data_IF_656094415760
#
_entry.id   IF_656094415760
#
_cell.length_a   1.000
_cell.length_b   1.000
_cell.length_c   1.000
_cell.angle_alpha   90.00
_cell.angle_beta   90.00
_cell.angle_gamma   90.00
#
_symmetry.space_group_name_H-M   'P 1'
#
loop_
_entity.id
_entity.type
_entity.pdbx_description
1 polymer ?
#
# COMPACT_ATOMS: atom_id res chain seq x y z
N UNK A 1 25.13 -16.22 -15.52
CA UNK A 1 23.58 -15.93 -14.79
C UNK A 1 22.50 -17.13 -14.94
N UNK A 2 21.82 -17.32 -13.83
CA UNK A 2 20.68 -18.69 -14.02
C UNK A 2 19.50 -18.36 -14.89
N UNK A 3 19.33 -19.17 -15.17
CA UNK A 3 17.91 -19.29 -15.93
C UNK A 3 16.65 -18.55 -15.21
N UNK A 4 16.85 -18.84 -13.64
CA UNK A 4 15.84 -17.94 -12.96
C UNK A 4 15.90 -16.83 -13.31
N UNK A 5 17.18 -16.26 -12.48
CA UNK A 5 17.59 -14.33 -12.89
C UNK A 5 17.54 -14.17 -14.63
N UNK A 6 17.56 -14.87 -15.39
CA UNK A 6 17.33 -14.45 -17.08
C UNK A 6 15.64 -14.03 -16.81
N UNK A 7 15.06 -15.25 -16.48
CA UNK A 7 13.93 -14.72 -16.93
C UNK A 7 13.03 -13.78 -15.58
N UNK A 8 13.93 -13.56 -14.37
CA UNK A 8 13.59 -12.34 -14.21
C UNK A 8 13.66 -11.01 -14.41
N UNK A 9 15.35 -10.81 -14.58
CA UNK A 9 15.37 -9.69 -15.84
C UNK A 9 14.76 -9.37 -17.08
N UNK A 10 14.43 -10.40 -17.42
CA UNK A 10 12.87 -10.25 -19.30
C UNK A 10 12.23 -9.77 -18.61
N UNK A 11 11.63 -10.51 -17.56
CA UNK A 11 10.29 -10.01 -16.86
C UNK A 11 9.70 -8.84 -16.63
N UNK A 12 10.95 -8.19 -15.79
CA UNK A 12 11.06 -6.79 -15.10
C UNK A 12 11.31 -5.67 -16.10
N UNK A 13 12.49 -5.96 -17.19
CA UNK A 13 12.44 -5.12 -18.37
C UNK A 13 11.21 -5.18 -19.53
N UNK A 14 10.38 -6.24 -19.92
CA UNK A 14 8.91 -6.67 -20.46
C UNK A 14 8.15 -5.79 -19.42
N UNK A 15 7.83 -5.87 -18.14
CA UNK A 15 7.31 -5.06 -17.40
C UNK A 15 7.51 -3.62 -17.71
N UNK A 16 8.14 -3.21 -17.53
CA UNK A 16 9.16 -1.83 -18.05
C UNK A 16 8.68 -1.32 -19.19
N UNK A 17 8.82 -2.58 -20.35
CA UNK A 17 8.18 -1.80 -21.82
C UNK A 17 6.93 -1.92 -21.37
N UNK A 18 6.10 -2.70 -20.72
CA UNK A 18 4.67 -2.75 -21.19
C UNK A 18 3.99 -1.55 -20.02
N UNK A 19 4.83 -1.10 -19.31
CA UNK A 19 4.14 0.43 -18.68
C UNK A 19 4.64 1.24 -19.37
N UNK A 20 5.90 1.78 -20.08
CA UNK A 20 6.05 2.94 -20.87
C UNK A 20 5.49 3.02 -21.89
N UNK A 21 4.98 1.21 -23.14
CA UNK A 21 4.31 2.07 -24.36
C UNK A 21 2.98 1.73 -24.18
N UNK A 22 2.61 0.73 -22.97
CA UNK A 22 1.17 0.73 -23.33
C UNK A 22 0.15 0.77 -22.17
N UNK A 23 0.81 1.17 -20.91
CA UNK A 23 -0.12 1.71 -19.65
C UNK A 23 0.32 3.11 -19.50
N UNK A 24 1.47 3.68 -19.65
CA UNK A 24 2.02 4.91 -19.71
C UNK A 24 2.39 5.30 -18.54
N UNK A 25 3.56 6.03 -17.91
CA UNK A 25 3.55 6.67 -16.19
C UNK A 25 2.61 7.73 -15.96
N UNK A 26 1.78 6.80 -15.54
CA UNK A 26 0.46 8.42 -15.05
C UNK A 26 0.09 8.17 -13.33
N UNK A 27 -0.81 8.94 -12.61
CA UNK A 27 -1.58 8.75 -11.53
C UNK A 27 -2.38 8.04 -11.59
N UNK A 28 -2.87 7.04 -12.66
CA UNK A 28 -3.46 5.69 -12.59
C UNK A 28 -3.41 4.84 -11.48
N UNK A 29 -4.64 3.68 -10.95
CA UNK A 29 -4.16 2.40 -9.90
C UNK A 29 -3.08 1.68 -10.79
N UNK A 30 -3.42 1.23 -11.93
CA UNK A 30 -2.39 0.30 -12.76
C UNK A 30 -1.14 0.71 -13.17
N UNK A 31 -1.38 1.77 -13.75
CA UNK A 31 0.15 2.60 -13.67
C UNK A 31 0.83 2.60 -12.29
N UNK A 32 0.30 3.31 -11.06
CA UNK A 32 1.12 3.33 -10.13
C UNK A 32 1.38 1.96 -9.38
N UNK A 33 0.88 0.75 -9.37
CA UNK A 33 1.11 -0.51 -8.98
C UNK A 33 2.26 -0.93 -9.78
N UNK A 34 1.93 -1.15 -10.94
CA UNK A 34 3.60 -1.43 -11.84
C UNK A 34 4.36 -0.28 -11.56
N UNK A 35 4.50 0.60 -11.05
CA UNK A 35 5.80 1.54 -10.80
C UNK A 35 6.33 1.15 -9.72
N UNK A 36 5.36 0.77 -8.32
CA UNK A 36 5.96 0.63 -7.26
C UNK A 36 6.14 -1.22 -7.33
N UNK A 37 5.72 -2.08 -7.95
CA UNK A 37 5.87 -3.28 -8.24
C UNK A 37 7.76 -3.07 -8.90
N UNK A 38 8.03 -2.58 -9.65
CA UNK A 38 9.11 -2.32 -10.60
C UNK A 38 10.35 -1.69 -9.22
N UNK A 39 9.68 -0.76 -8.64
CA UNK A 39 10.38 0.13 -7.71
C UNK A 39 10.78 -0.69 -6.76
N UNK A 40 10.20 -1.58 -5.89
CA UNK A 40 10.07 -2.05 -4.82
C UNK A 40 11.07 -3.53 -5.11
N UNK A 41 10.57 -4.46 -5.36
CA UNK A 41 10.64 -5.70 -6.24
C UNK A 41 11.23 -5.93 -7.68
N UNK A 42 11.55 -4.71 -8.27
CA UNK A 42 12.38 -5.02 -9.19
C UNK A 42 14.04 -5.10 -9.00
N UNK A 43 14.57 -3.86 -9.21
CA UNK A 43 16.18 -3.40 -9.15
C UNK A 43 16.35 -3.29 -7.34
N UNK A 44 15.48 -3.17 -6.59
CA UNK A 44 15.76 -3.10 -5.05
C UNK A 44 15.65 -4.84 -4.84
N UNK A 45 14.54 -5.59 -5.37
CA UNK A 45 14.30 -7.02 -5.51
C UNK A 45 15.95 -7.74 -5.51
N UNK A 46 16.97 -7.31 -6.82
CA UNK A 46 17.80 -7.72 -7.12
C UNK A 46 19.15 -7.24 -6.53
N UNK A 47 18.93 -6.08 -6.09
CA UNK A 47 20.22 -5.40 -5.10
C UNK A 47 20.22 -6.26 -3.36
N UNK A 48 18.52 -6.54 -3.18
CA UNK A 48 18.77 -7.35 -2.07
C UNK A 48 19.15 -8.56 -2.35
N UNK A 49 18.70 -9.57 -2.87
CA UNK A 49 19.21 -10.45 -2.89
C UNK A 49 20.65 -10.88 -3.39
N UNK A 50 21.03 -10.29 -4.08
CA UNK A 50 22.69 -10.47 -4.50
C UNK A 50 23.40 -9.74 -3.79
N UNK A 51 23.45 -8.60 -3.41
CA UNK A 51 24.23 -7.70 -2.73
C UNK A 51 24.08 -7.51 -0.68
N UNK A 52 23.12 -7.29 -0.72
CA UNK A 52 22.12 -6.99 0.71
C UNK A 52 22.16 -8.14 1.73
N UNK A 53 21.62 -8.96 1.25
CA UNK A 53 21.38 -10.04 2.13
C UNK A 53 22.50 -10.87 2.34
N UNK A 54 23.55 -10.86 1.26
CA UNK A 54 25.07 -11.65 2.00
C UNK A 54 25.69 -10.69 2.70
N UNK A 55 25.65 -10.04 3.11
CA UNK A 55 26.68 -8.63 3.37
C UNK A 55 27.21 -7.99 2.76
N UNK A 56 26.72 -7.95 1.44
CA UNK A 56 28.08 -6.72 0.72
C UNK A 56 26.84 -5.72 0.12
N UNK A 57 28.43 -5.18 -0.27
CA UNK A 57 27.88 -3.80 -0.96
C UNK A 57 27.61 -2.49 -0.12
N UNK A 58 27.51 -1.00 -1.00
CA UNK A 58 27.93 -0.06 -0.57
C UNK A 58 27.32 0.52 0.71
N UNK A 59 25.87 0.46 0.32
CA UNK A 59 24.70 0.77 1.43
C UNK A 59 24.32 0.35 2.14
N UNK A 60 24.70 -1.10 2.13
CA UNK A 60 25.41 -2.18 3.36
C UNK A 60 26.02 -1.92 4.29
N UNK A 61 27.45 -1.59 3.63
CA UNK A 61 28.86 -1.12 4.62
C UNK A 61 28.13 0.09 5.32
N UNK A 62 27.64 1.48 4.72
CA UNK A 62 27.27 2.58 4.92
C UNK A 62 25.79 2.19 6.16
N UNK A 63 25.15 0.84 6.54
CA UNK A 63 24.51 0.89 7.32
C UNK A 63 25.10 0.05 8.57
N UNK A 64 25.74 -0.88 8.55
CA UNK A 64 26.81 -1.47 9.26
C UNK A 64 27.78 -0.60 10.20
N UNK A 65 28.61 0.65 9.17
CA UNK A 65 29.18 1.63 9.88
C UNK A 65 27.54 2.54 11.05
N UNK A 66 26.87 2.90 10.39
CA UNK A 66 25.75 3.82 11.63
C UNK A 66 25.06 2.86 12.21
N UNK A 67 25.28 1.58 12.50
CA UNK A 67 24.68 0.72 13.62
C UNK A 67 25.71 -0.74 14.25
N UNK A 68 26.74 0.02 14.63
CA UNK A 68 27.88 -0.70 15.20
C UNK A 68 28.25 -1.76 16.10
N UNK A 69 26.92 -1.42 17.26
CA UNK A 69 26.28 -1.75 18.56
C UNK A 69 25.54 -3.33 17.66
N UNK A 70 25.03 -3.91 16.66
CA UNK A 70 24.40 -4.73 16.62
C UNK A 70 25.70 -5.86 16.89
N UNK A 71 27.11 -5.48 17.72
CA UNK A 71 27.76 -6.51 18.00
C UNK A 71 27.95 -6.46 19.66
N UNK A 72 27.13 -5.85 20.47
CA UNK A 72 27.22 -5.84 21.97
C UNK A 72 25.77 -5.60 22.52
N UNK A 73 24.49 -5.39 22.15
CA UNK A 73 23.73 -5.45 23.04
C UNK A 73 22.97 -7.01 23.60
N UNK A 74 23.20 -7.30 24.45
CA UNK A 74 22.84 -8.68 25.60
C UNK A 74 22.63 -9.47 25.13
N UNK A 75 23.39 -10.51 25.69
CA UNK A 75 23.78 -12.16 25.07
C UNK A 75 22.23 -12.76 24.55
N UNK A 76 20.94 -12.61 25.28
CA UNK A 76 19.96 -13.47 24.51
C UNK A 76 19.35 -12.86 23.22
N UNK A 77 19.55 -11.51 22.76
CA UNK A 77 19.04 -10.69 22.27
C UNK A 77 19.70 -10.55 20.49
N UNK A 78 21.52 -10.77 20.85
CA UNK A 78 22.37 -11.18 20.02
C UNK A 78 22.04 -12.77 20.27
N UNK A 79 22.17 -13.67 20.75
CA UNK A 79 21.50 -15.23 20.05
C UNK A 79 20.58 -15.10 19.59
N UNK A 80 19.76 -14.25 19.60
CA UNK A 80 18.33 -14.49 18.50
C UNK A 80 18.41 -13.75 17.11
N UNK A 81 19.29 -12.46 17.12
CA UNK A 81 19.33 -12.19 15.90
C UNK A 81 20.70 -12.36 15.24
N UNK A 82 21.81 -13.07 15.75
CA UNK A 82 22.51 -14.10 15.09
C UNK A 82 22.39 -15.53 14.83
N UNK A 83 20.97 -15.96 15.15
CA UNK A 83 20.25 -17.08 14.51
C UNK A 83 19.33 -17.08 13.50
N UNK A 84 18.55 -15.44 13.55
CA UNK A 84 17.85 -14.95 12.59
C UNK A 84 19.05 -14.45 11.24
N UNK A 85 19.87 -13.83 11.70
CA UNK A 85 20.64 -13.97 10.28
C UNK A 85 21.53 -14.68 9.78
N UNK A 86 21.70 -16.18 10.30
CA UNK A 86 22.49 -17.14 10.13
C UNK A 86 21.51 -17.76 9.31
N UNK A 87 20.34 -18.11 9.84
CA UNK A 87 18.77 -18.61 8.99
C UNK A 87 18.58 -17.84 7.46
N UNK A 88 18.91 -16.65 7.32
CA UNK A 88 18.82 -15.73 6.02
C UNK A 88 19.60 -15.94 5.19
N UNK A 89 20.69 -15.96 5.84
CA UNK A 89 21.86 -16.11 4.93
C UNK A 89 21.49 -17.49 4.39
N UNK A 90 21.73 -18.20 5.16
CA UNK A 90 21.31 -19.38 4.46
C UNK A 90 20.04 -19.79 3.56
N UNK A 91 19.32 -19.56 3.78
CA UNK A 91 18.48 -19.28 2.86
C UNK A 91 18.71 -18.44 1.50
N UNK A 92 19.32 -16.93 1.49
CA UNK A 92 19.72 -16.32 0.35
C UNK A 92 20.95 -17.60 -0.42
N UNK A 93 21.72 -18.37 0.37
CA UNK A 93 22.55 -19.38 -0.43
C UNK A 93 22.44 -20.59 -0.63
N UNK A 94 20.76 -20.97 -0.55
CA UNK A 94 20.12 -22.03 -1.41
C UNK A 94 19.36 -21.88 -2.45
N UNK A 95 20.44 -22.56 -3.18
CA UNK A 95 20.12 -22.30 -4.92
C UNK A 95 18.38 -22.39 -5.59
N UNK A 96 17.96 -23.37 -4.40
CA UNK A 96 16.65 -23.68 -4.64
C UNK A 96 15.48 -22.38 -4.13
N UNK A 97 15.56 -22.26 -3.16
CA UNK A 97 14.67 -21.12 -2.40
C UNK A 97 14.82 -19.84 -3.44
N UNK A 98 16.06 -19.39 -3.92
CA UNK A 98 16.46 -18.18 -4.95
C UNK A 98 15.62 -18.28 -6.28
N UNK A 99 16.30 -19.27 -6.81
CA UNK A 99 15.20 -19.72 -8.38
C UNK A 99 13.42 -19.87 -7.97
N UNK A 100 13.00 -20.35 -7.34
CA UNK A 100 11.94 -20.38 -7.30
C UNK A 100 11.58 -18.76 -6.84
N UNK A 101 12.07 -18.08 -5.95
CA UNK A 101 11.70 -16.32 -5.75
C UNK A 101 11.39 -15.73 -6.95
N UNK A 102 13.04 -15.73 -7.64
CA UNK A 102 13.05 -15.41 -8.62
C UNK A 102 12.02 -15.49 -9.60
N UNK A 103 11.91 -16.81 -9.77
CA UNK A 103 10.20 -17.40 -10.87
C UNK A 103 9.18 -16.77 -10.44
N UNK A 104 8.96 -16.59 -8.82
CA UNK A 104 7.50 -16.11 -8.49
C UNK A 104 7.62 -14.74 -8.82
N UNK A 105 8.94 -14.14 -8.57
CA UNK A 105 8.87 -12.37 -8.67
C UNK A 105 8.62 -12.18 -10.63
N UNK A 106 9.28 -13.23 -10.86
CA UNK A 106 8.83 -12.28 -12.52
C UNK A 106 7.47 -13.30 -13.35
N UNK A 107 6.97 -14.38 -12.65
CA UNK A 107 5.89 -14.31 -12.79
C UNK A 107 4.51 -13.75 -12.59
N UNK A 108 4.81 -12.99 -11.26
CA UNK A 108 4.07 -11.90 -10.78
C UNK A 108 3.98 -10.75 -12.07
N UNK A 109 5.10 -10.03 -11.98
CA UNK A 109 5.60 -9.08 -13.08
C UNK A 109 4.33 -9.86 -14.34
N UNK A 110 4.76 -10.76 -14.85
CA UNK A 110 3.82 -11.00 -16.47
C UNK A 110 2.38 -11.04 -16.03
N UNK A 111 2.29 -11.64 -14.84
CA UNK A 111 0.56 -12.20 -14.89
C UNK A 111 -0.38 -10.42 -14.15
N UNK A 112 0.66 -10.12 -13.81
CA UNK A 112 -0.15 -9.05 -13.27
C UNK A 112 -0.19 -8.30 -14.88
N UNK A 113 0.80 -7.79 -15.85
CA UNK A 113 0.61 -7.31 -16.77
C UNK A 113 -0.37 -7.79 -17.79
N UNK A 114 -0.35 -9.07 -17.79
CA UNK A 114 -1.64 -10.12 -18.43
C UNK A 114 -2.70 -9.67 -17.88
N UNK A 115 -3.00 -9.84 -16.75
CA UNK A 115 -4.20 -9.03 -16.13
C UNK A 115 -4.97 -7.67 -16.85
N UNK A 116 -3.81 -6.71 -16.83
CA UNK A 116 -3.72 -5.20 -17.33
C UNK A 116 -4.87 -5.45 -18.77
N UNK A 117 -3.42 -6.01 -19.70
CA UNK A 117 -3.95 -6.34 -21.12
C UNK A 117 -5.36 -6.78 -20.92
N UNK A 118 -5.54 -8.53 -20.76
CA UNK A 118 -7.16 -8.75 -20.68
C UNK A 118 -8.14 -8.17 -20.35
N UNK A 119 -7.98 -7.34 -19.29
CA UNK A 119 -9.30 -6.43 -18.67
C UNK A 119 -9.25 -5.69 -20.26
N UNK A 120 -8.28 -4.77 -20.49
CA UNK A 120 -8.58 -4.19 -21.11
C UNK A 120 -9.32 -4.65 -22.63
N UNK A 121 -8.94 -5.60 -22.99
CA UNK A 121 -9.94 -6.97 -24.12
C UNK A 121 -11.21 -6.81 -23.88
N UNK A 122 -11.48 -7.40 -22.49
CA UNK A 122 -12.45 -8.09 -22.20
C UNK A 122 -13.33 -6.67 -22.15
N UNK A 123 -13.15 -5.45 -21.66
CA UNK A 123 -13.89 -4.30 -21.65
C UNK A 123 -13.63 -3.25 -22.90
N UNK A 124 -13.02 -4.09 -24.18
CA UNK A 124 -13.28 -3.43 -25.60
C UNK A 124 -12.39 -1.70 -25.22
N UNK A 125 -11.64 -1.75 -24.31
CA UNK A 125 -10.91 -0.26 -23.81
C UNK A 125 -9.22 -0.29 -24.28
N UNK A 126 -8.84 -0.11 -25.51
CA UNK A 126 -7.54 -0.21 -25.63
C UNK A 126 -6.86 0.73 -25.22
N UNK A 127 -5.29 0.66 -25.59
CA UNK A 127 -4.64 2.00 -24.52
C UNK A 127 -4.63 3.41 -25.96
N UNK A 128 -5.11 3.35 -26.37
CA UNK A 128 -6.17 4.78 -27.00
C UNK A 128 -6.89 5.38 -26.65
N UNK A 129 -8.01 4.81 -25.96
CA UNK A 129 -9.42 5.22 -25.21
C UNK A 129 -8.60 5.52 -24.02
N UNK A 130 -7.71 4.89 -23.42
CA UNK A 130 -7.08 5.18 -22.22
C UNK A 130 -6.18 6.80 -22.61
N UNK A 131 -5.78 6.54 -23.57
CA UNK A 131 -4.55 8.43 -24.27
C UNK A 131 -5.68 9.61 -24.27
N UNK A 132 -6.91 8.84 -24.60
CA UNK A 132 -7.79 10.07 -25.08
C UNK A 132 -8.39 10.20 -23.90
N UNK A 133 -8.91 9.15 -22.67
CA UNK A 133 -9.32 10.01 -21.67
C UNK A 133 -8.62 10.74 -20.67
N UNK A 134 -7.24 10.48 -20.81
CA UNK A 134 -6.45 11.51 -20.09
C UNK A 134 -6.30 12.64 -20.72
N UNK A 135 -6.04 12.58 -22.22
CA UNK A 135 -5.82 13.93 -22.53
C UNK A 135 -7.56 14.69 -22.34
N UNK A 136 -8.45 14.17 -22.43
CA UNK A 136 -9.89 14.63 -22.15
C UNK A 136 -9.61 15.26 -20.21
N UNK A 137 -8.95 14.56 -19.95
CA UNK A 137 -8.87 14.89 -18.24
C UNK A 137 -8.40 16.21 -17.71
N UNK A 138 -7.41 16.38 -18.65
CA UNK A 138 -6.30 17.88 -18.58
C UNK A 138 -7.69 18.83 -19.25
N UNK A 139 -8.09 18.76 -20.63
CA UNK A 139 -9.03 19.51 -21.03
C UNK A 139 -10.70 19.74 -20.96
N UNK A 140 -11.00 18.69 -20.13
CA UNK A 140 -12.34 18.98 -20.03
C UNK A 140 -12.62 20.00 -18.68
N UNK A 141 -13.73 20.86 -18.04
CA UNK A 141 -14.21 21.55 -16.83
C UNK A 141 -14.27 20.32 -16.27
N UNK A 142 -13.84 20.15 -14.81
CA UNK A 142 -14.53 19.69 -13.57
C UNK A 142 -15.83 19.76 -14.05
N UNK A 143 -16.18 18.65 -13.69
CA UNK A 143 -17.79 18.29 -13.71
C UNK A 143 -18.58 18.43 -12.32
N UNK A 144 -18.97 19.73 -12.49
CA UNK A 144 -19.72 20.17 -11.11
C UNK A 144 -20.52 18.85 -10.60
N UNK A 145 -20.63 18.85 -9.20
CA UNK A 145 -21.86 18.33 -8.20
C UNK A 145 -23.15 18.52 -8.43
N UNK A 146 -24.09 17.88 -8.55
CA UNK A 146 -25.02 17.66 -8.75
C UNK A 146 -26.29 18.03 -7.55
N UNK A 147 -26.70 19.19 -7.50
CA UNK A 147 -27.62 19.84 -6.23
C UNK A 147 -28.14 18.38 -5.28
N UNK A 148 -28.49 17.27 -5.82
CA UNK A 148 -29.23 16.17 -4.77
C UNK A 148 -27.73 15.59 -4.27
N UNK A 149 -26.91 15.30 -5.27
CA UNK A 149 -26.01 14.80 -4.98
C UNK A 149 -25.08 15.25 -3.51
N UNK A 150 -24.41 16.43 -4.00
CA UNK A 150 -23.83 17.65 -2.34
C UNK A 150 -24.81 17.20 -1.05
N UNK A 151 -26.21 17.58 -1.15
CA UNK A 151 -27.26 17.14 -0.15
C UNK A 151 -26.44 15.76 0.42
N UNK A 152 -26.27 14.83 -0.37
CA UNK A 152 -26.19 13.41 -0.16
C UNK A 152 -24.61 12.99 0.80
N UNK A 153 -23.68 13.88 -0.12
CA UNK A 153 -22.13 14.22 0.50
C UNK A 153 -22.34 14.52 1.79
N UNK A 154 -22.98 15.68 2.14
CA UNK A 154 -23.18 16.40 3.64
C UNK A 154 -23.53 15.55 4.74
N UNK A 155 -24.65 14.63 3.82
CA UNK A 155 -25.34 14.26 5.29
C UNK A 155 -24.19 12.78 5.51
N UNK A 156 -23.32 12.23 4.62
CA UNK A 156 -22.46 11.43 4.86
C UNK A 156 -21.47 11.77 5.54
N UNK A 157 -21.29 13.13 5.35
CA UNK A 157 -19.97 13.78 6.05
C UNK A 157 -20.57 14.30 7.76
N UNK A 158 -22.11 14.69 7.67
CA UNK A 158 -22.66 15.04 9.09
C UNK A 158 -22.98 13.55 9.76
N UNK A 159 -22.97 12.35 9.13
CA UNK A 159 -22.42 11.19 10.25
C UNK A 159 -21.48 10.89 10.16
N UNK A 160 -20.51 11.12 9.38
CA UNK A 160 -18.62 10.73 9.50
C UNK A 160 -18.29 11.88 11.01
N UNK A 161 -18.88 13.21 10.44
CA UNK A 161 -18.14 13.83 11.56
C UNK A 161 -18.55 13.55 12.87
N UNK A 162 -19.98 13.02 13.37
CA UNK A 162 -20.70 12.50 14.40
C UNK A 162 -19.64 11.17 15.08
N UNK A 163 -19.62 10.45 14.37
CA UNK A 163 -18.68 9.24 14.69
C UNK A 163 -17.08 9.37 14.60
N UNK A 164 -16.33 10.41 14.32
CA UNK A 164 -15.06 10.80 14.62
C UNK A 164 -15.38 11.41 15.99
N UNK A 165 -15.77 12.36 15.65
CA UNK A 165 -15.94 13.06 17.65
C UNK A 165 -15.89 12.14 18.62
N UNK A 166 -17.37 11.44 18.07
CA UNK A 166 -17.31 10.03 18.90
C UNK A 166 -16.24 9.16 19.72
N UNK A 167 -15.49 8.91 18.77
CA UNK A 167 -14.15 7.34 18.62
C UNK A 167 -13.12 9.00 19.14
N UNK A 168 -13.03 10.30 18.86
CA UNK A 168 -12.05 11.01 19.48
C UNK A 168 -12.14 11.28 21.06
N UNK A 169 -13.32 11.70 21.86
CA UNK A 169 -14.10 11.55 23.05
C UNK A 169 -13.77 10.04 23.57
N UNK A 170 -14.22 9.62 22.79
CA UNK A 170 -14.22 8.10 24.18
C UNK A 170 -12.65 7.18 23.93
N UNK A 171 -12.01 7.23 22.91
CA UNK A 171 -10.71 7.19 23.03
C UNK A 171 -9.85 7.64 23.14
N UNK A 172 -9.69 9.03 23.48
CA UNK A 172 -9.02 9.92 24.05
C UNK A 172 -7.82 9.76 23.22
N UNK A 173 -8.27 10.03 21.72
CA UNK A 173 -7.49 10.12 20.91
C UNK A 173 -5.97 11.23 21.25
N UNK A 174 -6.38 12.83 21.26
CA UNK A 174 -5.33 13.50 21.71
C UNK A 174 -4.75 13.59 22.60
N UNK A 175 -4.94 13.06 23.78
CA UNK A 175 -4.06 12.41 25.10
C UNK A 175 -3.13 11.35 24.60
N UNK A 176 -3.85 10.50 23.82
CA UNK A 176 -2.95 9.05 23.40
C UNK A 176 -1.33 9.59 22.12
N UNK A 177 -2.04 10.44 21.59
CA UNK A 177 -1.04 11.21 20.55
C UNK A 177 -0.16 12.26 21.21
N UNK A 178 -0.29 12.72 21.82
CA UNK A 178 0.37 13.66 22.84
C UNK A 178 1.12 12.74 23.54
N UNK A 179 0.55 11.81 25.05
CA UNK A 179 1.38 11.06 25.63
C UNK A 179 2.92 10.53 24.47
N UNK A 180 2.19 9.43 23.51
CA UNK A 180 3.45 8.72 22.67
C UNK A 180 4.17 9.82 22.14
N UNK A 181 3.99 10.98 21.53
CA UNK A 181 5.22 12.34 21.03
C UNK A 181 5.86 12.62 22.08
N UNK A 182 5.80 13.18 23.06
CA UNK A 182 5.78 13.96 24.14
C UNK A 182 6.63 12.94 25.03
N UNK A 183 6.64 11.69 24.95
CA UNK A 183 7.73 10.47 26.02
C UNK A 183 8.83 10.72 25.00
N UNK A 184 9.89 10.41 25.73
CA UNK A 184 11.37 10.26 25.83
C UNK A 184 11.49 8.31 25.82
N UNK A 185 10.45 8.11 25.42
CA UNK A 185 10.68 6.18 25.62
C UNK A 185 11.32 5.83 25.28
N UNK A 186 12.16 4.71 24.73
CA UNK A 186 13.08 3.75 24.20
C UNK A 186 12.28 3.16 23.12
N UNK A 187 13.04 2.42 22.25
CA UNK A 187 12.63 2.18 20.79
C UNK A 187 10.79 1.12 21.68
N UNK A 188 11.44 0.37 22.10
CA UNK A 188 10.70 -1.34 23.03
C UNK A 188 9.39 -0.65 23.50
N UNK A 189 9.64 0.50 24.42
CA UNK A 189 8.60 0.70 25.59
C UNK A 189 7.55 1.68 24.47
N UNK A 190 7.90 2.27 23.02
CA UNK A 190 7.19 2.33 21.97
C UNK A 190 6.01 1.82 21.37
N UNK A 191 6.86 0.63 20.99
CA UNK A 191 6.13 -0.70 20.68
C UNK A 191 5.12 -0.97 21.48
N UNK A 192 5.69 -1.26 22.77
CA UNK A 192 4.21 -1.82 23.67
C UNK A 192 3.58 -0.97 23.82
N UNK A 193 3.35 1.05 24.13
CA UNK A 193 2.68 1.56 23.89
C UNK A 193 0.96 1.37 22.54
N UNK A 194 1.92 1.35 21.53
CA UNK A 194 1.36 0.69 20.00
C UNK A 194 0.51 -0.51 20.32
N UNK A 195 0.92 -0.99 21.10
CA UNK A 195 0.37 -2.53 20.71
C UNK A 195 -1.05 -2.23 22.18
N UNK A 196 -0.75 -1.84 23.27
CA UNK A 196 -1.57 -1.09 24.23
C UNK A 196 -2.62 -0.79 23.74
N UNK A 197 -2.14 0.98 23.21
CA UNK A 197 -3.04 2.20 23.29
C UNK A 197 -3.56 2.39 22.04
N UNK A 198 -2.52 1.62 20.88
CA UNK A 198 -2.64 2.22 19.65
C UNK A 198 -3.94 1.95 18.90
N UNK A 199 -4.50 3.04 18.38
CA UNK A 199 -6.16 3.43 17.71
C UNK A 199 -7.39 3.00 18.60
N UNK A 200 -8.22 2.25 17.86
CA UNK A 200 -9.78 2.21 18.14
C UNK A 200 -9.57 0.02 18.40
N UNK A 201 -9.95 0.07 19.66
CA UNK A 201 -10.40 -1.06 20.18
C UNK A 201 -11.72 -1.88 18.96
N UNK A 202 -12.51 -0.78 18.52
CA UNK A 202 -13.51 -1.32 17.21
C UNK A 202 -12.89 -1.46 15.89
N UNK A 203 -12.75 -2.71 15.65
CA UNK A 203 -12.66 -2.95 14.16
C UNK A 203 -13.03 -2.08 13.28
N UNK A 204 -14.35 -2.15 13.67
CA UNK A 204 -15.05 -1.39 12.34
C UNK A 204 -14.64 -0.56 11.91
N UNK A 205 -14.79 0.93 13.06
CA UNK A 205 -13.75 2.65 13.27
C UNK A 205 -12.60 2.29 12.55
N UNK A 206 -11.81 1.53 12.91
CA UNK A 206 -10.20 1.49 12.01
C UNK A 206 -10.67 0.94 10.50
N UNK A 207 -11.41 0.14 10.54
CA UNK A 207 -11.54 0.07 9.06
C UNK A 207 -12.63 0.98 7.80
N UNK A 208 -13.26 1.47 8.78
CA UNK A 208 -14.10 3.12 8.21
C UNK A 208 -12.60 3.97 7.94
N UNK A 209 -11.84 3.92 9.23
CA UNK A 209 -10.48 5.10 9.04
C UNK A 209 -9.93 4.71 8.28
N UNK A 210 -9.71 3.61 7.64
CA UNK A 210 -8.53 3.08 6.35
C UNK A 210 -9.60 3.16 4.85
N UNK A 211 -11.16 3.63 5.24
CA UNK A 211 -11.59 3.26 3.88
C UNK A 211 -12.35 4.32 3.43
N UNK A 212 -13.93 4.93 4.25
CA UNK A 212 -15.25 5.70 3.95
C UNK A 212 -14.51 6.91 4.29
N UNK A 213 -14.19 6.98 5.63
CA UNK A 213 -13.77 8.02 6.10
C UNK A 213 -12.80 9.63 5.33
N UNK A 214 -11.43 8.68 5.09
CA UNK A 214 -10.64 9.02 4.25
C UNK A 214 -11.50 9.47 2.80
N UNK A 215 -12.35 8.57 2.15
CA UNK A 215 -12.93 8.62 0.71
C UNK A 215 -13.92 9.80 1.21
N UNK A 216 -14.68 10.00 1.61
CA UNK A 216 -15.76 11.52 2.40
C UNK A 216 -14.96 12.83 2.59
N UNK A 217 -13.71 12.59 3.49
CA UNK A 217 -12.65 13.78 3.49
C UNK A 217 -12.19 14.17 2.43
N UNK A 218 -11.85 13.63 1.24
CA UNK A 218 -11.20 13.82 -0.20
C UNK A 218 -12.25 13.88 -1.41
N UNK A 219 -13.67 13.89 -1.31
CA UNK A 219 -15.06 13.76 -1.83
C UNK A 219 -15.58 15.68 -1.23
N UNK A 220 -15.51 15.69 -0.30
CA UNK A 220 -15.93 17.09 0.06
C UNK A 220 -14.63 17.85 0.09
N UNK A 221 -13.22 17.62 0.41
CA UNK A 221 -12.05 18.65 -0.18
C UNK A 221 -11.95 19.16 -1.54
N UNK A 222 -12.25 17.70 -2.48
CA UNK A 222 -12.04 18.27 -3.84
C UNK A 222 -13.24 19.12 -4.17
N UNK A 223 -14.43 18.80 -3.69
CA UNK A 223 -15.83 20.09 -3.85
C UNK A 223 -15.42 21.28 -3.69
N UNK A 224 -14.59 21.66 -2.42
CA UNK A 224 -14.41 22.70 -1.90
C UNK A 224 -13.20 23.57 -3.13
N UNK A 225 -12.44 22.63 -2.91
CA UNK A 225 -11.35 23.36 -4.37
C UNK A 225 -11.54 23.91 -5.73
N UNK A 226 -12.73 22.95 -5.91
CA UNK A 226 -13.82 23.61 -7.51
C UNK A 226 -14.94 24.85 -7.24
N UNK A 227 -15.05 25.00 -5.84
CA UNK A 227 -15.93 26.25 -5.80
C UNK A 227 -17.09 26.24 -5.18
N UNK A 228 -16.73 25.12 -3.95
CA UNK A 228 -18.14 24.53 -4.02
C UNK A 228 -18.69 25.72 -2.48
N UNK A 229 -20.02 25.56 -2.19
CA UNK A 229 -20.70 26.63 -1.57
C UNK A 229 -19.55 27.45 -0.41
N UNK A 230 -19.92 28.23 0.25
CA UNK A 230 -19.30 29.14 1.46
C UNK A 230 -19.85 28.55 2.72
N UNK A 231 -19.10 27.97 3.53
CA UNK A 231 -18.68 27.09 4.57
C UNK A 231 -18.51 25.69 4.47
N UNK A 232 -18.04 25.07 3.30
CA UNK A 232 -17.51 23.89 2.82
C UNK A 232 -16.25 23.66 3.21
N UNK A 233 -15.42 24.83 3.15
CA UNK A 233 -13.98 24.81 3.56
C UNK A 233 -13.25 24.29 4.67
N UNK A 234 -14.80 25.02 5.63
CA UNK A 234 -14.26 24.49 6.93
C UNK A 234 -14.58 23.34 7.71
N UNK A 235 -15.73 22.99 6.73
CA UNK A 235 -15.84 21.30 6.99
C UNK A 235 -14.63 20.35 6.54
N UNK A 236 -14.46 20.61 5.24
CA UNK A 236 -13.66 20.10 4.74
C UNK A 236 -12.30 20.18 5.52
N UNK A 237 -11.82 21.01 6.16
CA UNK A 237 -10.43 21.24 7.00
C UNK A 237 -10.44 20.78 8.13
N UNK A 238 -11.81 20.61 8.61
CA UNK A 238 -12.23 20.00 10.15
C UNK A 238 -12.14 18.42 9.75
N UNK A 239 -13.06 18.12 8.93
CA UNK A 239 -12.72 16.91 8.44
C UNK A 239 -11.37 16.17 8.41
N UNK A 240 -10.64 16.97 7.71
CA UNK A 240 -9.10 16.26 7.25
C UNK A 240 -8.57 16.01 8.53
N UNK A 241 -8.52 17.38 9.66
CA UNK A 241 -7.90 17.26 10.70
C UNK A 241 -8.26 16.24 11.49
N UNK A 242 -9.52 16.04 11.97
CA UNK A 242 -10.04 14.77 12.59
C UNK A 242 -9.28 13.22 12.03
N UNK A 243 -9.38 13.52 10.75
CA UNK A 243 -8.95 12.00 10.09
C UNK A 243 -7.28 11.57 10.32
N UNK A 244 -6.75 12.67 10.26
CA UNK A 244 -5.62 12.73 10.29
C UNK A 244 -5.29 12.73 12.13
N UNK A 245 -5.94 13.09 13.14
CA UNK A 245 -5.62 12.68 14.20
C UNK A 245 -5.75 11.38 14.65
N UNK A 246 -6.98 10.60 13.91
CA UNK A 246 -7.37 9.33 14.24
C UNK A 246 -6.55 8.77 13.96
N UNK A 247 -6.12 8.64 12.51
CA UNK A 247 -4.40 7.79 12.13
C UNK A 247 -3.36 8.21 12.96
N UNK A 248 -3.18 9.44 13.43
CA UNK A 248 -2.06 9.35 14.32
C UNK A 248 -2.49 8.78 15.53
N UNK A 249 -3.48 8.79 15.98
CA UNK A 249 -3.82 7.89 17.09
C UNK A 249 -3.70 6.31 17.59
N UNK A 250 -3.68 5.77 16.05
CA UNK A 250 -2.62 4.55 15.69
C UNK A 250 -1.70 4.46 16.15
N UNK A 251 -1.24 5.17 16.60
CA UNK A 251 0.70 5.49 16.96
C UNK A 251 1.60 4.93 16.26
N UNK A 252 0.93 4.38 14.41
CA UNK A 252 2.09 3.73 13.96
C UNK A 252 2.38 4.84 12.82
N UNK A 253 3.61 4.81 12.32
CA UNK A 253 4.55 5.67 11.97
C UNK A 253 3.85 6.10 10.41
N UNK A 254 3.02 5.00 9.67
CA UNK A 254 2.90 5.38 8.49
C UNK A 254 1.47 5.83 8.27
N UNK A 255 0.55 5.01 8.88
CA UNK A 255 -1.06 5.24 8.57
C UNK A 255 -0.93 7.37 8.00
N UNK A 256 -0.50 7.97 9.34
CA UNK A 256 -1.00 9.67 9.16
C UNK A 256 0.12 10.09 7.84
N UNK A 257 1.52 9.50 7.49
CA UNK A 257 2.50 10.21 6.49
C UNK A 257 1.49 9.73 5.20
N UNK A 258 1.31 8.70 4.75
CA UNK A 258 0.39 8.05 4.05
C UNK A 258 -0.55 8.91 3.70
N UNK A 259 -1.43 9.16 4.48
CA UNK A 259 -2.97 9.91 4.56
C UNK A 259 -2.26 11.25 3.99
N UNK A 260 -1.42 12.04 4.44
CA UNK A 260 -0.90 13.33 3.89
C UNK A 260 -0.53 12.96 1.97
N UNK A 261 0.42 12.02 1.75
CA UNK A 261 0.65 11.74 0.71
C UNK A 261 -0.10 11.38 -0.34
N UNK A 262 -1.30 10.72 0.32
CA UNK A 262 -2.30 10.36 -0.83
C UNK A 262 -3.50 11.81 -1.01
N UNK A 263 -3.69 12.60 -0.01
CA UNK A 263 -4.07 14.17 -0.28
C UNK A 263 -3.07 15.04 -1.06
N UNK A 264 -1.63 14.99 -1.45
CA UNK A 264 -0.92 15.34 -2.76
C UNK A 264 -1.17 15.11 -3.97
N UNK A 265 -1.16 13.39 -3.62
CA UNK A 265 -1.60 12.53 -5.25
C UNK A 265 -2.92 13.32 -5.57
N UNK A 266 -3.52 13.14 -4.58
CA UNK A 266 -5.17 13.75 -4.98
C UNK A 266 -5.43 15.36 -5.63
N UNK A 267 -4.43 16.45 -4.61
CA UNK A 267 -4.32 17.22 -5.40
C UNK A 267 -3.50 17.74 -6.80
N UNK A 268 -2.57 17.03 -6.94
CA UNK A 268 -2.13 16.31 -8.02
C UNK A 268 -2.87 15.68 -9.68
N UNK A 269 -3.94 14.76 -8.94
CA UNK A 269 -4.66 13.94 -9.80
C UNK A 269 -6.24 15.34 -10.41
N UNK A 270 -6.28 16.15 -9.58
CA UNK A 270 -7.03 17.18 -9.70
C UNK A 270 -7.09 17.72 -10.58
N UNK A 271 -5.69 18.22 -11.01
CA UNK A 271 -5.19 18.92 -12.68
C UNK A 271 -4.66 18.01 -13.28
N UNK A 272 -3.95 16.95 -13.30
CA UNK A 272 -3.56 16.09 -14.30
C UNK A 272 -3.39 14.80 -13.71
N UNK A 273 -3.67 13.83 -14.33
CA UNK A 273 -3.25 12.18 -14.47
C UNK A 273 -1.59 12.13 -15.10
N UNK A 274 -1.33 13.04 -15.49
CA UNK A 274 -0.05 12.74 -16.29
C UNK A 274 1.30 12.74 -14.96
N UNK A 275 2.09 11.73 -15.21
CA UNK A 275 3.02 11.78 -13.58
C UNK A 275 4.31 12.27 -14.46
N UNK A 276 4.74 13.72 -14.01
CA UNK A 276 6.06 14.34 -14.54
C UNK A 276 7.00 13.79 -13.27
N UNK A 277 8.29 13.83 -13.70
CA UNK A 277 9.22 13.67 -12.75
C UNK A 277 9.72 15.00 -12.05
N UNK A 278 8.99 16.18 -11.81
CA UNK A 278 8.87 17.29 -10.86
C UNK A 278 7.77 16.52 -9.61
N UNK A 279 6.84 16.16 -10.06
CA UNK A 279 6.22 15.63 -9.05
C UNK A 279 6.62 14.39 -8.35
N UNK A 280 6.78 13.37 -9.30
CA UNK A 280 8.00 12.59 -8.65
C UNK A 280 8.52 12.62 -7.18
N UNK A 281 9.68 13.73 -7.93
CA UNK A 281 10.81 14.36 -6.84
C UNK A 281 9.73 15.13 -5.96
N UNK A 282 9.07 15.43 -6.01
CA UNK A 282 8.57 16.70 -4.78
C UNK A 282 7.37 15.31 -4.04
N UNK A 283 6.61 14.15 -4.14
CA UNK A 283 5.98 13.43 -3.39
C UNK A 283 7.35 12.48 -2.85
N UNK A 284 8.65 11.80 -3.56
CA UNK A 284 9.73 11.72 -2.35
C UNK A 284 10.10 12.64 -1.75
N UNK A 285 10.08 13.45 -1.77
CA UNK A 285 10.79 14.37 -0.76
C UNK A 285 10.46 15.02 0.30
N UNK A 286 8.72 14.70 -0.17
CA UNK A 286 7.62 14.86 1.31
C UNK A 286 7.45 13.10 2.10
N UNK A 287 7.43 12.46 1.13
CA UNK A 287 7.73 11.00 1.87
C UNK A 287 8.83 10.79 2.46
N UNK A 288 9.81 11.25 2.28
CA UNK A 288 11.36 11.26 2.81
C UNK A 288 11.13 11.68 4.36
N UNK A 289 11.14 13.33 4.03
CA UNK A 289 10.44 14.33 5.46
C UNK A 289 9.92 13.91 5.96
N UNK A 290 8.48 13.16 6.21
CA UNK A 290 7.44 12.67 7.17
C UNK A 290 7.53 11.29 7.03
N UNK A 291 8.16 10.03 6.68
CA UNK A 291 9.30 9.14 7.25
C UNK A 291 10.27 9.43 8.45
N UNK A 292 11.09 10.58 7.92
CA UNK A 292 12.36 10.89 8.44
C UNK A 292 11.83 11.55 9.97
N UNK A 293 11.04 12.03 10.14
CA UNK A 293 10.47 12.90 11.54
C UNK A 293 9.70 11.76 11.72
N UNK A 294 9.09 10.65 11.08
CA UNK A 294 8.59 9.40 12.28
C UNK A 294 9.25 8.60 12.48
N UNK A 295 10.41 8.25 11.81
CA UNK A 295 11.70 7.53 12.31
C UNK A 295 12.39 8.21 13.71
N UNK A 296 12.67 9.62 13.82
CA UNK A 296 13.12 10.38 14.88
C UNK A 296 12.25 10.36 16.11
N UNK A 297 10.69 10.28 15.94
CA UNK A 297 9.82 10.40 17.18
C UNK A 297 10.18 9.05 17.43
N UNK A 298 10.02 8.07 16.82
CA UNK A 298 10.08 6.63 17.11
C UNK A 298 11.45 5.90 18.37
N UNK A 299 12.25 6.39 17.40
CA UNK A 299 13.87 6.41 17.83
C UNK A 299 14.39 8.01 18.30
N UNK A 300 14.39 7.76 19.13
CA UNK A 300 15.40 9.20 20.12
C UNK A 300 16.57 9.49 19.72
N UNK A 301 17.17 8.01 19.56
CA UNK A 301 18.49 7.82 20.11
C UNK A 301 19.25 8.27 18.61
N UNK A 302 18.90 8.16 17.71
CA UNK A 302 19.11 8.03 16.07
C UNK A 302 20.23 9.22 16.10
N UNK A 303 21.52 8.78 15.63
CA UNK A 303 22.60 9.71 15.92
C UNK A 303 22.92 10.52 14.88
N UNK A 304 21.40 10.62 13.97
CA UNK A 304 21.94 11.57 12.50
C UNK A 304 20.48 11.56 11.63
N UNK A 305 20.84 12.65 10.53
CA UNK A 305 20.23 12.37 9.61
C UNK A 305 20.03 11.32 8.65
N UNK A 306 21.95 11.37 8.14
CA UNK A 306 22.26 10.16 7.59
C UNK A 306 22.02 8.59 8.20
N UNK A 307 21.74 8.49 9.74
CA UNK A 307 21.11 7.34 9.95
C UNK A 307 19.30 7.13 9.54
N UNK A 308 19.09 8.40 9.80
CA UNK A 308 17.66 8.31 9.72
C UNK A 308 17.15 7.54 7.74
N UNK A 309 18.16 8.64 6.98
CA UNK A 309 17.82 8.07 5.74
C UNK A 309 17.99 6.63 5.10
N UNK A 310 19.19 5.96 6.22
CA UNK A 310 19.61 4.65 5.88
C UNK A 310 18.54 3.57 6.66
N UNK A 311 18.37 3.91 7.77
CA UNK A 311 16.69 3.61 8.19
C UNK A 311 15.81 3.34 7.35
N UNK A 312 15.71 4.39 6.28
CA UNK A 312 14.45 4.36 5.90
C UNK A 312 14.71 3.45 4.63
N UNK A 313 15.69 3.90 4.19
CA UNK A 313 16.01 2.99 2.94
C UNK A 313 16.21 1.60 3.19
N UNK A 314 16.37 0.65 4.51
CA UNK A 314 16.71 -0.50 5.01
C UNK A 314 14.86 -0.76 5.06
N UNK A 315 14.38 0.22 5.40
CA UNK A 315 12.92 -0.25 5.74
C UNK A 315 12.07 -0.14 4.86
N UNK A 316 11.96 0.65 3.54
CA UNK A 316 11.20 0.60 2.64
C UNK A 316 11.86 -0.17 1.17
N UNK A 317 13.05 -0.40 1.22
CA UNK A 317 13.30 -1.44 0.01
C UNK A 317 14.27 -2.84 0.65
N UNK A 318 14.47 -3.07 1.49
CA UNK A 318 15.04 -3.96 2.11
C UNK A 318 14.13 -4.79 2.88
N UNK A 319 13.75 -4.56 3.55
CA UNK A 319 12.79 -5.46 4.34
C UNK A 319 11.69 -6.17 3.90
N UNK A 320 10.92 -5.62 2.75
CA UNK A 320 9.68 -6.37 1.92
C UNK A 320 10.33 -7.27 1.17
N UNK A 321 11.45 -7.32 0.92
CA UNK A 321 12.43 -8.14 -0.20
C UNK A 321 12.56 -9.34 1.09
N UNK A 322 13.53 -8.89 2.08
CA UNK A 322 13.71 -9.83 2.89
C UNK A 322 12.79 -11.04 3.53
N UNK A 323 11.94 -10.20 3.81
CA UNK A 323 10.35 -10.90 4.17
C UNK A 323 9.99 -12.16 3.22
N UNK A 324 10.26 -11.64 2.07
CA UNK A 324 9.63 -12.67 0.64
C UNK A 324 10.70 -13.74 0.84
N UNK A 325 11.81 -13.52 1.15
CA UNK A 325 12.76 -14.73 1.19
C UNK A 325 12.55 -15.13 2.40
N UNK A 326 11.94 -14.77 3.48
CA UNK A 326 11.43 -15.22 5.04
C UNK A 326 10.62 -16.63 4.53
N UNK A 327 9.48 -15.91 3.54
CA UNK A 327 8.29 -16.90 3.43
C UNK A 327 8.72 -18.35 2.22
N UNK A 328 9.62 -18.01 1.39
CA UNK A 328 10.02 -18.73 0.68
C UNK A 328 11.19 -19.68 0.80
N UNK A 329 11.46 -19.82 1.93
CA UNK A 329 12.50 -20.25 2.79
C UNK A 329 11.63 -21.76 3.93
N UNK A 330 10.54 -21.08 4.17
CA UNK A 330 9.91 -21.64 5.16
C UNK A 330 8.52 -22.43 4.19
N UNK A 331 8.29 -21.70 3.24
CA UNK A 331 7.44 -22.43 2.28
C UNK A 331 7.60 -23.54 1.03
N UNK A 332 7.36 -24.24 0.93
CA UNK A 332 7.17 -25.60 1.78
C UNK A 332 7.60 -26.36 2.71
N UNK A 333 9.25 -25.74 2.47
CA UNK A 333 9.87 -26.98 3.28
C UNK A 333 10.01 -27.20 4.86
N UNK A 334 9.76 -25.93 5.63
CA UNK A 334 9.33 -26.03 7.21
C UNK A 334 7.66 -26.08 7.25
N UNK A 335 6.81 -25.46 6.98
CA UNK A 335 5.36 -25.39 7.04
C UNK A 335 5.16 -26.16 5.39
N UNK A 336 3.96 -26.76 5.49
CA UNK A 336 2.90 -27.05 4.44
C UNK A 336 2.13 -25.64 3.83
N UNK A 337 2.20 -25.60 3.17
CA UNK A 337 1.28 -24.47 2.13
C UNK A 337 -0.48 -24.99 2.86
N UNK A 338 -0.91 -23.49 3.23
CA UNK A 338 -1.96 -23.57 4.24
C UNK A 338 -3.25 -23.93 3.48
N UNK A 339 -3.57 -24.45 2.16
CA UNK A 339 -4.77 -24.36 1.03
C UNK A 339 -5.79 -23.06 1.30
N UNK A 340 -5.45 -22.59 1.84
CA UNK A 340 -6.17 -20.76 2.24
C UNK A 340 -7.18 -21.33 3.87
N UNK A 341 -6.23 -22.17 4.36
CA UNK A 341 -6.85 -22.51 6.09
C UNK A 341 -6.47 -21.38 6.97
N UNK A 342 -5.49 -20.93 6.55
CA UNK A 342 -5.02 -19.01 7.11
C UNK A 342 -6.17 -18.01 6.91
N UNK A 343 -6.86 -18.43 5.54
CA UNK A 343 -8.00 -16.88 5.50
C UNK A 343 -9.23 -17.36 6.49
N UNK A 344 -9.28 -16.89 7.29
CA UNK A 344 -10.42 -17.35 8.51
C UNK A 344 -11.68 -17.58 7.89
N UNK A 345 -12.18 -16.67 7.24
CA UNK A 345 -13.46 -16.93 6.12
C UNK A 345 -13.70 -18.38 5.03
N UNK A 346 -12.53 -18.35 4.53
CA UNK A 346 -12.47 -19.45 3.68
C UNK A 346 -12.51 -21.02 4.53
N UNK A 347 -11.32 -21.02 5.69
CA UNK A 347 -11.16 -21.97 6.77
C UNK A 347 -12.80 -22.64 6.97
N UNK A 348 -14.03 -21.25 7.41
CA UNK A 348 -15.06 -21.46 8.02
C UNK A 348 -16.00 -22.06 7.22
N UNK A 349 -15.86 -21.41 5.92
CA UNK A 349 -16.32 -22.35 4.90
C UNK A 349 -16.29 -23.65 4.39
N UNK A 350 -14.94 -24.13 4.75
CA UNK A 350 -14.59 -25.60 4.37
C UNK A 350 -14.63 -26.34 5.65
N UNK A 351 -15.15 -25.60 6.92
CA UNK A 351 -15.72 -26.59 8.42
C UNK A 351 -14.65 -26.66 8.73
N UNK A 352 -12.98 -26.26 8.54
CA UNK A 352 -11.67 -26.62 9.27
C UNK A 352 -11.72 -25.26 9.79
N UNK A 353 -10.88 -25.61 11.28
CA UNK A 353 -10.42 -24.83 12.45
C UNK A 353 -9.68 -23.84 11.50
N UNK A 354 -9.15 -22.40 11.63
CA UNK A 354 -8.99 -21.26 11.04
C UNK A 354 -7.41 -21.23 11.77
N UNK A 355 -6.64 -21.93 10.88
CA UNK A 355 -5.26 -21.64 11.09
C UNK A 355 -4.46 -19.88 11.34
N UNK A 356 -3.70 -20.04 12.40
CA UNK A 356 -2.86 -18.71 12.56
C UNK A 356 -2.71 -18.20 11.14
N UNK A 357 -3.17 -16.82 11.15
CA UNK A 357 -1.81 -16.04 9.84
C UNK A 357 -0.66 -16.68 9.22
N UNK A 358 -0.42 -16.65 8.28
CA UNK A 358 1.09 -17.10 7.54
C UNK A 358 2.19 -16.20 8.34
N UNK A 359 1.55 -14.79 8.28
CA UNK A 359 2.95 -13.63 8.66
C UNK A 359 3.28 -14.02 10.00
N UNK A 360 2.45 -14.62 11.29
CA UNK A 360 2.69 -14.70 12.50
C UNK A 360 3.43 -15.99 12.51
N UNK A 361 3.08 -16.90 11.63
CA UNK A 361 3.92 -18.08 11.79
C UNK A 361 5.61 -17.99 11.27
N UNK A 362 5.65 -17.61 10.05
CA UNK A 362 7.10 -16.62 9.45
C UNK A 362 7.86 -15.82 11.06
N UNK A 363 7.41 -15.20 11.51
CA UNK A 363 7.63 -14.33 12.31
C UNK A 363 8.45 -15.40 13.26
N UNK A 364 7.67 -16.33 13.91
CA UNK A 364 7.65 -17.21 14.91
C UNK A 364 8.97 -18.22 14.55
N UNK A 365 8.99 -18.52 13.37
CA UNK A 365 9.34 -19.62 13.02
C UNK A 365 11.40 -18.96 13.22
N UNK A 366 11.36 -17.48 12.01
CA UNK A 366 12.21 -17.06 11.43
C UNK A 366 12.91 -16.32 12.82
N UNK A 367 11.98 -15.35 12.93
CA UNK A 367 12.66 -14.59 14.28
C UNK A 367 12.45 -14.66 15.75
N UNK A 368 12.57 -15.96 16.17
CA UNK A 368 11.71 -16.62 17.21
C UNK A 368 11.14 -15.59 18.04
N UNK A 369 10.11 -14.23 17.63
CA UNK A 369 9.51 -13.66 18.33
C UNK A 369 8.27 -13.66 18.27
N UNK A 370 7.47 -14.51 19.08
CA UNK A 370 6.00 -14.26 18.79
C UNK A 370 5.33 -13.38 19.61
N UNK A 371 4.49 -13.24 18.34
CA UNK A 371 3.51 -11.76 18.42
C UNK A 371 4.15 -10.89 17.69
N UNK A 372 5.36 -10.82 16.93
CA UNK A 372 5.74 -10.11 15.97
C UNK A 372 5.24 -10.32 14.66
N UNK A 373 5.61 -9.59 13.26
CA UNK A 373 4.37 -9.53 12.18
C UNK A 373 5.60 -9.56 10.76
N UNK A 374 5.90 -10.40 10.02
CA UNK A 374 6.36 -10.62 8.78
C UNK A 374 5.63 -10.17 7.85
N UNK A 375 5.45 -8.68 7.72
CA UNK A 375 4.73 -8.31 6.36
C UNK A 375 5.02 -8.42 4.96
N UNK A 376 5.03 -8.87 3.92
CA UNK A 376 5.55 -8.96 2.64
C UNK A 376 4.55 -8.64 1.74
N UNK A 377 4.47 -8.65 0.24
CA UNK A 377 4.16 -8.13 -0.80
C UNK A 377 2.84 -9.03 -0.67
N UNK A 378 1.46 -9.16 -1.50
CA UNK A 378 0.59 -9.94 -1.47
C UNK A 378 1.08 -10.98 -2.10
N UNK A 379 2.12 -11.62 -2.94
CA UNK A 379 2.63 -12.83 -3.35
C UNK A 379 3.02 -13.82 -2.34
N UNK A 380 3.25 -13.33 -1.31
CA UNK A 380 4.14 -13.85 -0.42
C UNK A 380 2.72 -14.71 0.25
N UNK A 381 1.78 -13.88 0.87
CA UNK A 381 1.05 -14.88 1.87
C UNK A 381 -0.29 -15.49 0.14
N UNK A 382 -0.24 -15.49 -0.87
CA UNK A 382 -0.11 -15.92 -2.25
C UNK A 382 0.39 -17.49 -2.20
N UNK A 383 1.52 -17.23 -1.93
CA UNK A 383 2.73 -18.33 -1.94
C UNK A 383 2.36 -19.42 -0.58
N UNK A 384 2.29 -19.14 0.58
CA UNK A 384 1.92 -19.70 1.41
C UNK A 384 0.83 -20.13 1.73
N UNK A 385 -0.40 -19.63 0.67
CA UNK A 385 -1.52 -20.38 1.22
C UNK A 385 -2.17 -21.04 -0.19
N UNK A 386 -1.22 -20.68 -1.22
CA UNK A 386 -1.92 -21.61 -2.54
C UNK A 386 -0.53 -21.74 -3.57
N UNK A 387 0.66 -21.68 -3.24
CA UNK A 387 1.50 -22.49 -3.99
C UNK A 387 1.95 -21.59 -5.11
N UNK A 388 2.60 -22.22 -6.51
CA UNK A 388 2.39 -21.50 -7.82
C UNK A 388 0.75 -21.18 -8.15
N UNK A 389 0.03 -21.73 -7.81
CA UNK A 389 -1.43 -21.07 -7.98
C UNK A 389 -1.59 -19.37 -7.84
N UNK A 390 -1.68 -19.25 -6.19
CA UNK A 390 -1.75 -18.59 -5.71
C UNK A 390 -0.64 -17.44 -6.12
N UNK A 391 0.45 -17.40 -6.64
CA UNK A 391 1.25 -16.66 -7.05
C UNK A 391 0.39 -15.66 -8.60
N UNK A 392 0.31 -17.26 -9.21
CA UNK A 392 -0.19 -16.73 -10.76
C UNK A 392 -1.81 -15.88 -10.72
N UNK A 393 -2.55 -16.55 -9.72
CA UNK A 393 -4.08 -16.11 -9.82
C UNK A 393 -4.33 -14.80 -8.96
N UNK A 394 -3.34 -14.68 -7.92
CA UNK A 394 -3.70 -13.33 -7.22
C UNK A 394 -3.12 -12.23 -7.63
N UNK A 395 -1.57 -12.51 -8.41
CA UNK A 395 -1.17 -10.91 -9.33
C UNK A 395 -1.67 -10.76 -10.35
N UNK A 396 -2.67 -12.03 -11.06
CA UNK A 396 -3.63 -11.47 -12.14
C UNK A 396 -4.49 -11.21 -11.89
N UNK A 397 -5.30 -11.25 -10.99
CA UNK A 397 -6.69 -10.42 -10.16
C UNK A 397 -6.58 -9.44 -9.68
N UNK A 398 -4.84 -9.05 -9.25
CA UNK A 398 -4.86 -7.55 -8.89
C UNK A 398 -4.66 -6.56 -10.21
N UNK A 399 -4.33 -7.04 -10.82
CA UNK A 399 -4.03 -6.39 -12.14
C UNK A 399 -5.35 -6.60 -13.09
N UNK A 400 -5.94 -7.47 -12.87
CA UNK A 400 -7.39 -6.91 -13.71
C UNK A 400 -8.43 -6.12 -13.16
N UNK A 401 -8.13 -6.15 -11.51
CA UNK A 401 -8.94 -5.45 -10.62
C UNK A 401 -8.68 -3.76 -10.52
N UNK A 402 -7.46 -3.71 -11.03
CA UNK A 402 -6.93 -2.24 -10.53
C UNK A 402 -7.46 -1.80 -12.27
N UNK A 403 -7.19 -2.16 -13.23
CA UNK A 403 -7.44 -2.00 -14.21
C UNK A 403 -8.71 -1.65 -14.68
N UNK A 404 -9.14 -2.62 -13.85
CA UNK A 404 -10.77 -1.97 -14.48
C UNK A 404 -11.66 -1.39 -13.39
N UNK A 405 -10.69 -0.47 -12.30
CA UNK A 405 -11.26 0.71 -11.18
C UNK A 405 -11.34 1.57 -12.17
N UNK A 406 -9.79 1.59 -12.91
CA UNK A 406 -9.16 2.41 -13.82
C UNK A 406 -10.20 2.94 -15.11
N UNK A 407 -10.59 2.01 -15.94
CA UNK A 407 -11.52 2.04 -16.85
C UNK A 407 -12.87 3.02 -16.42
N UNK A 408 -13.59 2.42 -15.26
CA UNK A 408 -14.79 2.65 -14.29
C UNK A 408 -14.54 3.93 -14.02
N UNK A 409 -13.48 4.80 -13.29
CA UNK A 409 -13.13 5.86 -12.74
C UNK A 409 -12.70 6.89 -14.26
N UNK A 410 -11.77 6.59 -14.73
CA UNK A 410 -11.15 7.45 -15.70
C UNK A 410 -11.77 7.83 -16.99
N UNK A 411 -11.71 6.36 -17.74
CA UNK A 411 -12.62 6.02 -18.80
C UNK A 411 -13.89 6.57 -19.05
N UNK A 412 -14.92 5.87 -18.24
CA UNK A 412 -16.68 5.98 -18.06
C UNK A 412 -16.76 7.20 -17.48
N UNK A 413 -16.23 7.69 -15.82
CA UNK A 413 -16.55 8.48 -15.47
C UNK A 413 -15.93 10.17 -16.03
N UNK A 414 -14.76 9.54 -15.94
CA UNK A 414 -13.77 11.25 -16.28
C UNK A 414 -13.94 11.83 -14.96
N UNK A 415 -13.69 13.70 -14.86
CA UNK A 415 -12.93 14.57 -13.66
C UNK A 415 -14.08 14.88 -12.87
N UNK A 416 -14.29 13.77 -11.84
CA UNK A 416 -15.94 14.21 -10.58
C UNK A 416 -14.95 14.39 -9.48
N UNK A 417 -15.15 14.92 -8.60
CA UNK A 417 -14.88 14.92 -7.01
C UNK A 417 -14.53 13.37 -6.47
N UNK A 418 -15.36 12.72 -6.89
CA UNK A 418 -15.67 11.49 -6.35
C UNK A 418 -14.61 10.40 -6.91
N UNK A 419 -14.51 10.73 -8.39
CA UNK A 419 -13.33 9.71 -9.59
C UNK A 419 -12.19 10.38 -9.02
N UNK A 420 -11.47 11.62 -8.01
CA UNK A 420 -10.81 11.96 -7.83
C UNK A 420 -10.40 11.45 -6.44
N UNK A 421 -11.30 11.17 -5.33
CA UNK A 421 -11.47 10.75 -4.01
C UNK A 421 -10.90 9.20 -3.80
N UNK A 422 -12.05 8.74 -5.14
CA UNK A 422 -11.35 7.33 -5.29
C UNK A 422 -10.27 6.84 -5.82
N UNK A 423 -9.20 7.58 -6.55
CA UNK A 423 -7.99 7.45 -6.80
C UNK A 423 -7.05 7.57 -5.85
N UNK A 424 -7.21 8.52 -5.10
CA UNK A 424 -6.83 8.85 -3.77
C UNK A 424 -7.03 8.09 -2.93
N UNK A 425 -8.05 7.12 -2.82
CA UNK A 425 -7.79 6.11 -2.22
C UNK A 425 -7.26 5.15 -1.97
N UNK A 426 -7.33 4.86 -3.78
CA UNK A 426 -7.04 3.50 -4.21
C UNK A 426 -5.33 3.25 -4.62
N UNK A 427 -4.61 4.37 -4.13
CA UNK A 427 -2.81 4.74 -4.16
C UNK A 427 -2.37 4.15 -2.79
N UNK A 428 -3.57 4.64 -1.72
CA UNK A 428 -3.27 3.92 -0.18
C UNK A 428 -3.03 2.20 -0.40
N UNK A 429 -4.44 1.52 -1.16
CA UNK A 429 -4.94 0.46 -1.63
C UNK A 429 -3.61 -0.74 -2.31
N UNK A 430 -3.53 0.04 -3.53
CA UNK A 430 -2.14 -0.43 -4.04
C UNK A 430 -0.96 -0.43 -3.19
N UNK A 431 -0.41 0.55 -2.37
CA UNK A 431 0.56 0.67 -1.49
C UNK A 431 0.50 -0.14 -0.39
N UNK A 432 -0.80 -0.95 0.13
CA UNK A 432 -1.27 -2.02 1.10
C UNK A 432 -0.41 -3.14 0.31
N UNK A 433 -1.06 -3.26 -0.74
CA UNK A 433 -0.89 -4.48 -1.84
C UNK A 433 0.32 -4.65 -1.79
N UNK A 434 1.81 -3.81 -2.03
CA UNK A 434 2.60 -3.79 -2.18
C UNK A 434 3.40 -4.29 -0.98
N UNK A 435 3.09 -4.09 0.21
CA UNK A 435 3.80 -4.27 1.38
C UNK A 435 3.19 -5.11 2.91
N UNK A 436 2.01 -5.65 1.99
CA UNK A 436 1.08 -6.66 2.87
C UNK A 436 0.38 -7.92 1.93
N UNK A 437 -0.64 -9.20 2.32
CA UNK A 437 -1.45 -9.54 1.93
C UNK A 437 -2.63 -8.76 1.23
N UNK A 438 -2.90 -10.03 -0.65
CA UNK A 438 -3.92 -9.42 -0.77
C UNK A 438 -5.38 -8.80 -0.28
N UNK A 439 -5.70 -9.65 0.67
CA UNK A 439 -7.01 -9.18 1.25
C UNK A 439 -6.95 -8.30 2.14
N UNK A 440 -5.98 -7.99 2.56
CA UNK A 440 -5.18 -6.65 3.78
C UNK A 440 -6.17 -5.07 2.13
N UNK A 441 -5.19 -5.22 1.55
CA UNK A 441 -5.27 -4.54 0.33
C UNK A 441 -6.73 -3.94 -0.38
N UNK A 442 -7.34 -5.24 -0.45
CA UNK A 442 -8.70 -5.12 -1.03
C UNK A 442 -9.62 -4.66 0.04
N UNK A 443 -9.45 -4.90 1.24
CA UNK A 443 -10.43 -4.28 2.62
C UNK A 443 -10.07 -3.42 3.03
N UNK A 444 -9.06 -3.40 4.14
CA UNK A 444 -8.50 -2.33 4.52
C UNK A 444 -7.87 -1.14 4.00
N UNK A 445 -6.99 -1.99 2.57
CA UNK A 445 -6.90 -0.77 1.65
C UNK A 445 -8.22 -0.18 0.77
N UNK A 446 -9.30 -0.59 0.86
CA UNK A 446 -10.37 -0.09 0.20
C UNK A 446 -10.29 -0.38 -1.09
N UNK A 447 -9.62 -0.86 -2.18
CA UNK A 447 -9.79 -1.53 -3.20
C UNK A 447 -11.66 -1.57 -3.81
N UNK A 448 -11.49 -2.52 -3.38
CA UNK A 448 -12.97 -3.66 -3.58
C UNK A 448 -14.22 -2.19 -3.04
N UNK A 449 -14.04 -1.43 -2.08
CA UNK A 449 -14.61 -0.34 -1.92
C UNK A 449 -14.88 0.94 -2.03
N UNK A 450 -13.68 1.34 -3.66
CA UNK A 450 -13.96 2.38 -4.30
C UNK A 450 -15.16 2.48 -5.12
N UNK A 451 -15.53 1.48 -6.51
CA UNK A 451 -16.09 1.23 -7.16
C UNK A 451 -17.82 1.24 -6.36
N UNK A 452 -18.14 0.71 -5.04
CA UNK A 452 -19.28 0.92 -4.75
C UNK A 452 -19.66 2.16 -3.59
N UNK A 453 -18.13 3.20 -2.94
CA UNK A 453 -18.82 3.95 -2.39
C UNK A 453 -18.82 5.31 -3.40
N UNK A 454 -18.26 4.91 -4.55
CA UNK A 454 -18.74 5.99 -6.04
C UNK A 454 -19.74 6.13 -6.59
N UNK A 455 -20.56 4.28 -6.50
CA UNK A 455 -22.04 4.40 -6.22
C UNK A 455 -23.13 4.67 -6.04
N UNK A 456 -22.71 4.71 -4.31
CA UNK A 456 -23.17 4.89 -3.34
C UNK A 456 -23.72 6.46 -3.37
N UNK A 457 -22.75 7.46 -3.58
CA UNK A 457 -22.94 8.82 -4.17
C UNK A 457 -23.24 9.42 -4.78
N UNK A 458 -23.60 8.66 -5.95
CA UNK A 458 -24.02 9.30 -7.20
C UNK A 458 -25.25 8.07 -7.57
N UNK A 459 -25.99 7.25 -6.67
CA UNK A 459 -26.75 6.14 -7.37
C UNK A 459 -27.28 5.78 -8.66
N UNK A 460 -25.97 5.87 -9.75
CA UNK A 460 -26.01 5.66 -10.98
C UNK A 460 -24.74 4.56 -11.19
N UNK A 461 -25.21 3.04 -11.64
CA UNK A 461 -23.96 2.44 -12.19
C UNK A 461 -25.08 1.16 -12.71
N UNK A 462 -24.71 0.63 -14.26
CA UNK A 462 -23.34 1.14 -14.23
C UNK A 462 -23.31 2.76 -15.09
N UNK A 463 -22.56 2.69 -14.98
CA UNK A 463 -22.01 4.87 -16.07
C UNK A 463 -22.08 4.30 -17.69
N UNK A 464 -22.51 5.04 -18.21
CA UNK A 464 -22.52 5.35 -19.95
C UNK A 464 -21.16 5.46 -20.17
N UNK A 465 -20.63 4.64 -21.12
CA UNK A 465 -19.60 5.37 -22.11
C UNK A 465 -19.53 6.61 -22.60
N UNK A 466 -18.46 7.68 -21.88
CA UNK A 466 -19.11 8.80 -22.44
C UNK A 466 -18.77 9.01 -23.67
N UNK A 467 -19.12 8.56 -24.79
CA UNK A 467 -18.74 8.49 -26.21
C UNK A 467 -19.94 7.42 -27.10
N UNK A 468 -20.61 8.78 -27.42
CA UNK A 468 -21.82 8.68 -28.79
C UNK A 468 -23.38 8.88 -28.51
N UNK A 469 -23.21 10.00 -27.89
CA UNK A 469 -24.05 11.25 -27.69
C UNK A 469 -23.82 12.57 -27.07
N UNK A 470 -23.95 13.60 -28.01
CA UNK A 470 -25.30 13.80 -29.17
C UNK A 470 -24.65 15.34 -29.44
N UNK A 471 -24.12 14.75 -30.94
CA UNK A 471 -24.28 16.45 -31.61
C UNK A 471 -25.52 16.01 -32.57
N UNK A 472 -26.43 16.41 -32.18
CA UNK A 472 -27.59 16.45 -33.30
C UNK A 472 -28.62 17.39 -31.93
#
# INVERSE_FOLDING_TARGET
MTLSLSFFVLSCAATAAFLWFYVRPTLSLSSTALSLLLFFHGPAFWYYTRRWALGEGSAFDLYREAWPEHSGAGDALHTASSQFYSSLSAAVRNTEVMQSLDFAVGLTFACFCLGIWLTDRILKCPPRVHDEALRRWHEQAFLPMAPHRSKQLLSMTGLAFVVLLYFFFHDNQLPKVYVYFATAAGEFEKIAMRREMGGSPSYLFNLLLSTLLPFVAFALWTWWREGGGKGVGGLATAMLVLVVTAKLATLSKAPAAIFVLQLMALEIARGSLDFTVRQAITLGLVALTLFSIMTFVANSDLGGARESLLFLFYRVCMIPNESLVEYFAIFPGQLPHTLGNDIRWLAILKGVEPLQPSFWRVAELMRGAPGSTTTAMFMADAWAAFSWAGIVTCAFIFGCLLRWIDVQLIVKRGRTGTTIAGLGLGHHGVFIGMSTAFQTSLLTGGLLLIVPMVALLECKWPWPERGHADHD
#
